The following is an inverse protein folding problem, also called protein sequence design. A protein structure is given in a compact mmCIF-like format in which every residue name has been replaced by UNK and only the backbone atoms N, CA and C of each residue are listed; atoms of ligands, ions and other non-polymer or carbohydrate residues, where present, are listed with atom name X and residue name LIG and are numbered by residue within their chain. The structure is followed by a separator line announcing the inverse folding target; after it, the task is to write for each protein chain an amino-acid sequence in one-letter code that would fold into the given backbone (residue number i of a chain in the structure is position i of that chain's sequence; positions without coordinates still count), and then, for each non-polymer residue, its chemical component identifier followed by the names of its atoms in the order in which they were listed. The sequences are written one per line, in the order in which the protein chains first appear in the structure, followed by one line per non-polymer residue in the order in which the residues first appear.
data_IF_320377756066
#
_entry.id   IF_320377756066
#
_cell.length_a   1.000
_cell.length_b   1.000
_cell.length_c   1.000
_cell.angle_alpha   90.00
_cell.angle_beta   90.00
_cell.angle_gamma   90.00
#
_symmetry.space_group_name_H-M   'P 1'
#
loop_
_entity.id
_entity.type
_entity.pdbx_description
1 polymer ?
#
# COMPACT_ATOMS: atom_id res chain seq x y z
N UNK A 1 -11.21 33.13 40.71
CA UNK A 1 -10.08 32.51 41.78
C UNK A 1 -10.33 30.80 41.62
N UNK A 2 -11.47 30.18 41.35
CA UNK A 2 -11.87 28.78 41.44
C UNK A 2 -11.58 28.16 40.04
N UNK A 3 -11.05 28.38 38.69
CA UNK A 3 -11.40 28.60 37.51
C UNK A 3 -9.48 27.85 37.04
N UNK A 4 -8.28 28.98 37.86
CA UNK A 4 -7.20 28.67 37.15
C UNK A 4 -6.73 27.25 38.30
N UNK A 5 -7.08 26.93 39.42
CA UNK A 5 -6.31 25.53 40.49
C UNK A 5 -6.99 24.19 39.67
N UNK A 6 -7.93 24.86 38.83
CA UNK A 6 -8.63 23.39 37.73
C UNK A 6 -7.61 22.91 36.40
N UNK A 7 -7.30 24.16 36.04
CA UNK A 7 -6.42 24.05 34.61
C UNK A 7 -4.83 23.40 35.25
N UNK A 8 -4.33 23.52 36.04
CA UNK A 8 -3.34 23.35 36.58
C UNK A 8 -3.02 21.78 37.24
N UNK A 9 -4.29 21.70 37.58
CA UNK A 9 -4.29 19.99 38.10
C UNK A 9 -4.59 19.05 36.55
N UNK A 10 -5.24 19.57 35.63
CA UNK A 10 -5.58 18.73 34.82
C UNK A 10 -4.36 19.01 34.32
N UNK A 11 -3.05 19.60 33.76
CA UNK A 11 -1.86 19.51 32.96
C UNK A 11 -0.86 18.86 33.73
N UNK A 12 -1.09 18.77 35.14
CA UNK A 12 -0.37 18.36 35.87
C UNK A 12 -0.69 16.13 35.78
N UNK A 13 -1.48 16.20 35.56
CA UNK A 13 -1.99 14.87 35.24
C UNK A 13 -1.34 14.36 33.87
N UNK A 14 -1.76 15.12 32.88
CA UNK A 14 -1.27 14.79 31.49
C UNK A 14 0.04 14.77 31.59
N UNK A 15 0.47 15.39 32.20
CA UNK A 15 2.35 16.19 31.66
C UNK A 15 2.79 14.52 32.57
N UNK A 16 2.44 13.81 33.30
CA UNK A 16 2.47 12.42 34.25
C UNK A 16 2.46 11.45 33.49
N UNK A 17 1.19 11.35 32.51
CA UNK A 17 0.68 10.39 32.33
C UNK A 17 1.93 10.07 30.96
N UNK A 18 2.19 11.25 30.16
CA UNK A 18 2.84 11.65 29.03
C UNK A 18 4.28 10.35 29.24
N UNK A 19 5.05 11.03 30.66
CA UNK A 19 6.19 10.69 31.28
C UNK A 19 6.17 9.28 31.34
N UNK A 20 4.74 8.86 32.05
CA UNK A 20 4.67 6.68 32.58
C UNK A 20 4.66 6.17 30.93
N UNK A 21 4.15 7.11 30.15
CA UNK A 21 3.85 6.39 28.52
C UNK A 21 5.17 6.15 27.94
N UNK A 22 6.07 7.04 28.10
CA UNK A 22 7.59 7.15 27.10
C UNK A 22 8.24 6.28 28.39
N UNK A 23 8.05 5.42 29.33
CA UNK A 23 9.24 4.70 30.51
C UNK A 23 9.18 3.07 29.59
N UNK A 24 9.16 3.10 28.38
CA UNK A 24 9.48 1.87 27.70
C UNK A 24 8.10 0.81 27.83
N UNK A 25 7.80 -0.19 29.11
CA UNK A 25 7.17 -0.78 28.48
C UNK A 25 5.67 -0.69 27.89
N UNK A 26 5.82 0.86 28.31
CA UNK A 26 3.80 1.03 27.73
C UNK A 26 3.92 1.86 26.30
N UNK A 27 5.07 1.83 26.02
CA UNK A 27 5.31 1.72 24.48
C UNK A 27 4.28 1.39 23.86
N UNK A 28 4.24 -0.07 24.29
CA UNK A 28 3.87 -1.01 22.82
C UNK A 28 1.88 -0.65 22.92
N UNK A 29 1.52 0.33 23.82
CA UNK A 29 -0.06 0.35 24.21
C UNK A 29 -0.36 1.49 23.56
N UNK A 30 0.44 2.21 23.29
CA UNK A 30 0.29 3.43 22.19
C UNK A 30 -0.42 3.27 21.17
N UNK A 31 0.10 1.90 20.45
CA UNK A 31 -1.04 1.62 18.91
C UNK A 31 -2.02 1.23 19.69
N UNK A 32 -2.81 1.26 20.91
CA UNK A 32 -4.12 0.64 21.30
C UNK A 32 -5.00 1.78 21.62
N UNK A 33 -4.32 2.84 21.64
CA UNK A 33 -5.10 4.02 21.98
C UNK A 33 -5.94 4.59 20.76
N UNK A 34 -7.21 5.41 21.20
CA UNK A 34 -7.83 5.92 20.57
C UNK A 34 -7.21 6.98 19.54
N UNK A 35 -7.55 7.30 18.52
CA UNK A 35 -7.05 8.32 17.24
C UNK A 35 -6.89 9.98 18.26
N UNK A 36 -8.11 10.36 19.25
CA UNK A 36 -8.25 11.02 19.50
C UNK A 36 -7.46 11.33 20.44
N UNK A 37 -6.54 10.52 21.62
CA UNK A 37 -6.41 10.14 22.69
C UNK A 37 -4.43 10.23 22.32
N UNK A 38 -4.44 9.88 21.36
CA UNK A 38 -3.03 9.97 20.19
C UNK A 38 -2.72 11.04 19.71
N UNK A 39 -3.75 11.87 19.25
CA UNK A 39 -2.73 13.13 19.01
C UNK A 39 -2.89 14.41 19.57
N UNK A 40 -3.60 14.15 21.10
CA UNK A 40 -3.68 14.96 22.19
C UNK A 40 -1.90 14.68 22.52
N UNK A 41 -1.82 13.45 22.74
CA UNK A 41 -0.32 12.67 22.95
C UNK A 41 1.00 13.41 21.98
N UNK A 42 0.46 13.70 20.80
CA UNK A 42 1.35 14.05 19.71
C UNK A 42 1.71 15.79 20.27
N UNK A 43 0.69 16.31 20.68
CA UNK A 43 0.60 17.77 20.74
C UNK A 43 1.04 18.13 22.00
N UNK A 44 1.16 17.06 22.68
CA UNK A 44 2.11 17.69 24.11
C UNK A 44 3.42 16.99 24.27
N UNK A 45 3.80 15.97 23.33
CA UNK A 45 5.00 15.30 23.44
C UNK A 45 6.20 16.49 23.32
N UNK A 46 7.53 16.18 23.44
CA UNK A 46 8.55 16.93 23.25
C UNK A 46 9.50 16.82 22.53
N UNK A 47 10.14 17.24 21.65
CA UNK A 47 10.71 16.69 20.67
C UNK A 47 11.61 15.48 20.42
N UNK A 48 12.20 15.15 21.79
CA UNK A 48 12.88 14.25 21.67
C UNK A 48 11.97 12.89 22.36
N UNK A 49 10.58 13.26 22.49
CA UNK A 49 9.56 12.11 22.78
C UNK A 49 8.88 11.82 21.89
N UNK A 50 8.73 12.75 20.79
CA UNK A 50 8.36 12.46 19.01
C UNK A 50 9.54 11.64 18.48
N UNK A 51 10.89 11.89 18.75
CA UNK A 51 11.81 11.17 17.73
C UNK A 51 11.51 9.52 18.14
N UNK A 52 11.31 9.45 19.66
CA UNK A 52 10.97 7.98 19.84
C UNK A 52 10.03 7.19 19.97
N UNK A 53 8.50 7.54 19.16
CA UNK A 53 7.32 7.85 18.80
C UNK A 53 7.86 7.62 17.62
N UNK A 54 8.27 8.16 16.52
CA UNK A 54 8.45 7.75 15.26
C UNK A 54 9.45 6.32 15.28
N UNK A 55 10.28 6.37 16.07
CA UNK A 55 11.04 5.46 16.23
C UNK A 55 10.65 4.00 16.53
N UNK A 56 9.59 4.32 17.51
CA UNK A 56 8.67 3.15 17.44
C UNK A 56 7.71 2.52 16.16
N UNK A 57 7.58 3.42 15.86
CA UNK A 57 6.65 3.40 14.56
C UNK A 57 7.22 2.57 13.58
N UNK A 58 8.13 3.05 13.08
CA UNK A 58 9.39 2.46 12.21
C UNK A 58 9.69 0.80 12.35
N UNK A 59 9.61 0.76 13.87
CA UNK A 59 10.34 -0.86 14.52
C UNK A 59 9.23 -1.50 14.37
N UNK A 60 7.78 -0.78 14.41
CA UNK A 60 6.74 -1.60 14.48
C UNK A 60 5.93 -1.98 12.89
N UNK A 61 6.25 -1.12 12.03
CA UNK A 61 6.19 -1.30 10.62
C UNK A 61 7.31 -2.46 10.27
N UNK A 62 8.48 -2.58 10.56
CA UNK A 62 9.38 -3.71 10.26
C UNK A 62 8.84 -5.09 10.49
N UNK A 63 8.14 -5.16 11.89
CA UNK A 63 8.17 -6.20 12.49
C UNK A 63 6.62 -7.00 11.86
N UNK A 64 5.91 -6.62 10.80
CA UNK A 64 4.40 -7.17 10.37
C UNK A 64 4.90 -7.90 9.09
N UNK A 65 4.72 -9.29 9.92
CA UNK A 65 5.18 -10.44 8.96
C UNK A 65 4.59 -10.46 7.24
N UNK A 66 3.85 -9.67 6.81
CA UNK A 66 3.35 -9.22 5.78
C UNK A 66 4.64 -8.67 4.71
N UNK A 67 5.60 -8.00 5.60
CA UNK A 67 7.25 -7.06 4.67
C UNK A 67 7.80 -8.47 4.45
N UNK A 68 7.87 -9.06 5.40
CA UNK A 68 9.02 -10.31 5.10
C UNK A 68 8.44 -11.23 4.16
N UNK A 69 7.00 -11.69 3.89
CA UNK A 69 6.76 -12.52 2.84
C UNK A 69 6.90 -11.64 1.44
N UNK A 70 6.82 -10.18 1.48
CA UNK A 70 6.60 -9.48 0.10
C UNK A 70 8.59 -9.52 -0.09
N UNK A 71 9.02 -9.19 0.75
CA UNK A 71 10.83 -9.42 1.01
C UNK A 71 10.82 -10.59 0.18
N UNK A 72 11.05 -11.35 0.64
CA UNK A 72 10.98 -13.28 -0.21
C UNK A 72 10.47 -13.27 -1.40
N UNK A 73 9.12 -12.70 -1.95
CA UNK A 73 8.73 -12.36 -3.73
C UNK A 73 9.12 -11.55 -4.36
N UNK A 74 9.98 -10.39 -4.01
CA UNK A 74 10.68 -9.60 -4.26
C UNK A 74 12.07 -9.97 -4.38
N UNK A 75 12.57 -10.93 -3.57
CA UNK A 75 14.46 -10.99 -3.46
C UNK A 75 14.58 -11.30 -4.85
N UNK A 76 15.76 -10.57 -5.19
CA UNK A 76 16.35 -11.04 -6.74
C UNK A 76 17.95 -12.00 -6.02
N UNK A 77 17.65 -13.31 -6.53
CA UNK A 77 19.02 -14.07 -6.29
C UNK A 77 20.61 -13.25 -7.07
N UNK A 78 21.15 -12.87 -6.38
CA UNK A 78 22.57 -12.07 -6.65
C UNK A 78 23.48 -13.01 -7.40
N UNK A 79 24.28 -12.44 -8.53
CA UNK A 79 24.69 -12.93 -9.51
C UNK A 79 24.46 -12.52 -10.94
N UNK A 80 25.39 -12.88 -12.45
CA UNK A 80 25.67 -12.54 -13.64
C UNK A 80 24.30 -13.73 -13.87
N UNK A 81 22.88 -13.05 -14.52
CA UNK A 81 21.87 -13.75 -14.85
C UNK A 81 21.70 -13.98 -16.37
N UNK A 82 21.45 -15.02 -16.86
CA UNK A 82 20.89 -14.84 -18.10
C UNK A 82 19.99 -14.97 -18.46
N UNK A 83 19.52 -14.14 -19.66
CA UNK A 83 18.23 -13.85 -20.23
C UNK A 83 17.29 -14.29 -19.38
N UNK A 84 17.32 -15.99 -19.84
CA UNK A 84 16.53 -16.69 -19.21
C UNK A 84 16.41 -16.68 -17.98
N UNK A 85 17.04 -16.63 -16.67
CA UNK A 85 17.01 -16.39 -15.54
C UNK A 85 15.99 -15.02 -15.15
N UNK A 86 16.45 -14.12 -16.22
CA UNK A 86 15.55 -12.45 -15.88
C UNK A 86 13.99 -12.87 -16.18
N UNK A 87 13.62 -13.95 -17.40
CA UNK A 87 12.42 -14.24 -18.32
C UNK A 87 11.83 -15.13 -16.68
N UNK A 88 12.59 -16.24 -16.29
CA UNK A 88 12.67 -17.20 -15.25
C UNK A 88 11.69 -16.05 -14.10
N UNK A 89 12.21 -15.02 -13.50
CA UNK A 89 12.09 -14.41 -12.62
C UNK A 89 10.84 -13.47 -12.81
N UNK A 90 10.61 -12.76 -13.88
CA UNK A 90 8.65 -12.38 -14.22
C UNK A 90 7.94 -13.27 -14.06
N UNK A 91 8.43 -14.38 -14.71
CA UNK A 91 6.99 -15.13 -15.12
C UNK A 91 7.08 -16.17 -13.88
N UNK A 92 7.81 -15.91 -12.43
CA UNK A 92 7.44 -16.61 -11.13
C UNK A 92 6.59 -15.74 -10.39
N UNK A 93 6.64 -14.46 -10.92
CA UNK A 93 6.10 -13.15 -10.34
C UNK A 93 4.44 -12.83 -10.69
N UNK A 94 4.37 -13.43 -12.37
CA UNK A 94 3.25 -13.08 -12.89
C UNK A 94 1.85 -13.77 -11.96
N UNK A 95 1.39 -14.23 -11.30
CA UNK A 95 0.43 -14.53 -10.37
C UNK A 95 0.33 -14.39 -9.24
N UNK A 96 1.28 -13.45 -8.42
CA UNK A 96 1.16 -12.59 -7.46
C UNK A 96 0.63 -11.46 -8.08
N UNK A 97 1.42 -10.27 -9.16
CA UNK A 97 0.95 -9.62 -9.94
C UNK A 97 -0.67 -9.41 -10.48
N UNK A 98 -0.99 -10.77 -10.97
CA UNK A 98 -2.64 -10.72 -11.16
C UNK A 98 -3.35 -11.06 -10.06
N UNK A 99 -3.30 -11.98 -8.93
CA UNK A 99 -4.13 -11.68 -8.01
C UNK A 99 -4.32 -10.23 -7.32
N UNK A 100 -3.14 -9.49 -7.02
CA UNK A 100 -2.89 -8.19 -7.07
C UNK A 100 -4.03 -7.04 -7.60
N UNK A 101 -3.61 -7.28 -8.87
CA UNK A 101 -4.84 -6.51 -9.95
C UNK A 101 -6.17 -7.06 -9.59
N UNK A 102 -6.19 -8.66 -9.60
CA UNK A 102 -7.71 -9.42 -10.08
C UNK A 102 -8.38 -9.03 -8.21
N UNK A 103 -7.80 -8.69 -7.55
CA UNK A 103 -8.46 -8.58 -5.97
C UNK A 103 -8.69 -6.65 -6.44
N UNK A 104 -8.16 -5.86 -6.64
CA UNK A 104 -8.25 -4.42 -7.02
C UNK A 104 -9.48 -4.63 -7.61
N UNK A 105 -9.34 -5.22 -8.78
CA UNK A 105 -11.10 -5.01 -9.57
C UNK A 105 -12.11 -5.84 -9.52
N UNK A 106 -12.50 -6.38 -8.28
CA UNK A 106 -13.82 -7.50 -7.72
C UNK A 106 -14.33 -7.16 -7.27
N UNK A 107 -14.26 -4.93 -6.79
CA UNK A 107 -15.50 -4.69 -6.44
C UNK A 107 -16.46 -3.83 -7.60
N UNK A 108 -15.26 -3.72 -8.32
CA UNK A 108 -16.29 -3.32 -10.13
C UNK A 108 -16.82 -4.45 -10.59
N UNK A 109 -16.74 -5.26 -10.61
CA UNK A 109 -17.56 -6.48 -11.10
C UNK A 109 -18.60 -6.93 -10.12
N UNK A 110 -18.24 -6.79 -8.26
CA UNK A 110 -19.51 -7.06 -8.27
C UNK A 110 -20.46 -6.07 -8.05
N UNK A 111 -20.49 -4.51 -8.00
CA UNK A 111 -20.79 -3.52 -8.79
C UNK A 111 -21.88 -3.80 -9.47
N UNK A 112 -20.84 -3.72 -10.50
CA UNK A 112 -21.70 -3.96 -12.22
C UNK A 112 -22.81 -5.20 -12.35
N UNK A 113 -22.35 -6.62 -11.55
CA UNK A 113 -23.46 -7.13 -11.34
C UNK A 113 -24.80 -7.04 -10.64
N UNK A 114 -24.51 -6.25 -9.63
CA UNK A 114 -25.61 -5.60 -8.54
C UNK A 114 -26.84 -4.94 -9.15
N UNK A 115 -25.98 -4.05 -10.85
CA UNK A 115 -26.78 -3.35 -11.54
C UNK A 115 -27.27 -4.38 -13.12
N UNK A 116 -27.44 -5.57 -12.77
CA UNK A 116 -27.35 -6.14 -13.76
C UNK A 116 -26.69 -6.40 -15.17
N UNK A 117 -25.30 -5.88 -15.53
CA UNK A 117 -24.29 -5.29 -15.88
C UNK A 117 -22.96 -6.74 -15.72
N UNK A 118 -23.65 -7.61 -15.30
CA UNK A 118 -22.30 -8.43 -15.16
C UNK A 118 -22.04 -9.49 -15.79
N UNK A 119 -22.73 -9.93 -17.22
CA UNK A 119 -22.12 -10.14 -18.35
C UNK A 119 -20.90 -9.31 -18.83
N UNK A 120 -21.42 -7.66 -19.24
CA UNK A 120 -20.49 -6.91 -19.64
C UNK A 120 -19.53 -6.41 -18.80
N UNK A 121 -19.56 -6.85 -17.10
CA UNK A 121 -18.73 -6.85 -16.43
C UNK A 121 -17.04 -7.55 -16.84
N UNK A 122 -17.58 -9.21 -16.44
CA UNK A 122 -16.84 -9.78 -17.34
C UNK A 122 -16.11 -9.80 -18.27
N UNK A 123 -16.94 -10.06 -19.85
CA UNK A 123 -15.93 -9.28 -20.65
C UNK A 123 -15.19 -8.38 -20.55
N UNK A 124 -15.53 -7.12 -19.89
CA UNK A 124 -14.23 -5.84 -19.27
C UNK A 124 -13.12 -6.31 -18.47
N UNK A 125 -13.83 -7.13 -17.56
CA UNK A 125 -12.64 -7.69 -17.21
C UNK A 125 -11.70 -8.87 -17.24
N UNK A 126 -12.83 -9.68 -18.46
CA UNK A 126 -11.36 -10.44 -19.33
C UNK A 126 -10.71 -9.47 -20.33
N UNK A 127 -10.75 -8.82 -20.87
CA UNK A 127 -10.27 -7.27 -21.88
C UNK A 127 -8.69 -6.97 -21.04
N UNK A 128 -9.28 -6.40 -19.64
CA UNK A 128 -8.69 -5.51 -19.09
C UNK A 128 -7.56 -6.53 -18.46
N UNK A 129 -7.76 -7.96 -17.98
CA UNK A 129 -6.85 -9.00 -17.59
C UNK A 129 -5.51 -9.08 -18.73
N UNK A 130 -5.85 -9.26 -20.12
CA UNK A 130 -5.17 -9.54 -21.31
C UNK A 130 -4.11 -8.28 -21.59
N UNK A 131 -5.03 -7.14 -21.43
CA UNK A 131 -3.96 -5.67 -21.34
C UNK A 131 -3.07 -5.61 -20.47
N UNK A 132 -3.44 -5.82 -19.01
CA UNK A 132 -2.68 -5.91 -17.93
C UNK A 132 -1.64 -6.93 -18.21
N UNK A 133 -2.07 -8.05 -18.43
CA UNK A 133 -0.67 -9.01 -18.86
C UNK A 133 0.14 -8.54 -20.04
N UNK A 134 -0.38 -7.85 -21.03
CA UNK A 134 0.43 -7.80 -22.22
C UNK A 134 1.28 -6.30 -21.71
N UNK A 135 1.08 -5.32 -20.63
CA UNK A 135 1.78 -4.62 -20.14
C UNK A 135 2.70 -5.21 -19.30
N UNK A 136 2.77 -6.24 -18.31
CA UNK A 136 3.33 -7.14 -17.24
C UNK A 136 4.28 -7.46 -18.30
N UNK A 137 4.11 -8.37 -19.57
CA UNK A 137 5.49 -8.74 -20.66
C UNK A 137 6.25 -7.83 -20.38
N UNK A 138 5.77 -6.52 -20.65
CA UNK A 138 7.15 -5.29 -21.41
C UNK A 138 8.07 -5.27 -19.76
N UNK A 139 8.03 -5.79 -18.75
CA UNK A 139 9.01 -5.67 -17.70
C UNK A 139 10.07 -6.20 -18.26
N UNK A 140 10.35 -7.66 -18.36
CA UNK A 140 11.28 -8.29 -18.83
C UNK A 140 12.22 -7.79 -19.32
N UNK A 141 12.00 -6.97 -21.01
CA UNK A 141 12.23 -6.24 -21.98
C UNK A 141 13.00 -5.07 -21.79
N UNK A 142 12.26 -4.44 -20.59
CA UNK A 142 12.73 -3.14 -20.19
C UNK A 142 14.04 -3.71 -18.82
N UNK A 143 13.88 -4.78 -18.32
CA UNK A 143 15.14 -5.15 -17.63
C UNK A 143 16.31 -5.38 -18.13
N UNK A 144 16.15 -6.03 -19.32
CA UNK A 144 17.16 -6.21 -20.29
C UNK A 144 17.78 -5.23 -20.58
N UNK A 145 16.97 -4.08 -21.06
CA UNK A 145 17.55 -2.32 -21.46
C UNK A 145 17.83 -1.89 -20.50
N UNK A 146 17.66 -1.54 -19.73
CA UNK A 146 18.26 -1.31 -18.13
C UNK A 146 19.11 -1.57 -17.76
N UNK A 147 19.92 -3.00 -18.04
CA UNK A 147 21.42 -3.62 -17.39
C UNK A 147 22.24 -3.50 -18.76
N UNK A 148 21.64 -3.80 -20.32
CA UNK A 148 22.81 -3.06 -21.11
C UNK A 148 23.34 -1.47 -20.76
N UNK A 149 22.21 -0.61 -20.47
CA UNK A 149 22.85 0.85 -20.36
C UNK A 149 23.69 0.76 -19.07
N UNK A 150 23.16 0.16 -18.06
CA UNK A 150 23.87 0.50 -16.79
C UNK A 150 24.37 -0.44 -15.70
N UNK A 151 25.21 -1.16 -16.77
CA UNK A 151 26.06 -2.48 -15.93
C UNK A 151 26.27 -2.38 -14.80
N UNK A 152 26.61 -1.49 -13.82
CA UNK A 152 26.61 -1.42 -12.29
C UNK A 152 26.16 -1.46 -11.09
N UNK A 153 24.65 -0.75 -11.62
CA UNK A 153 23.75 -0.51 -10.57
C UNK A 153 22.09 -1.47 -10.95
N UNK A 154 22.60 -2.39 -11.48
CA UNK A 154 21.03 -2.89 -12.48
C UNK A 154 20.64 -4.04 -11.10
N UNK A 155 21.10 -4.13 -10.27
CA UNK A 155 20.85 -5.69 -9.30
C UNK A 155 18.88 -4.88 -8.94
N UNK A 156 18.74 -4.10 -8.37
CA UNK A 156 17.72 -3.15 -7.90
C UNK A 156 16.66 -3.13 -8.85
N UNK A 157 16.95 -3.47 -10.01
CA UNK A 157 15.68 -2.83 -11.41
C UNK A 157 14.59 -3.45 -10.95
N UNK A 158 14.52 -4.90 -11.23
CA UNK A 158 13.49 -5.59 -11.05
C UNK A 158 12.24 -5.58 -10.37
N UNK A 159 13.13 -5.85 -8.97
CA UNK A 159 12.15 -5.17 -7.90
C UNK A 159 10.70 -3.75 -8.13
N UNK A 160 12.07 -2.89 -8.09
CA UNK A 160 11.26 -1.49 -8.20
C UNK A 160 11.05 -1.43 -9.62
N UNK A 161 11.12 -1.89 -10.88
CA UNK A 161 9.76 -2.08 -12.48
C UNK A 161 8.87 -2.77 -12.02
N UNK A 162 8.44 -3.98 -10.88
CA UNK A 162 7.72 -4.89 -10.29
C UNK A 162 6.93 -3.90 -9.55
N UNK A 163 7.64 -3.13 -8.93
CA UNK A 163 6.40 -2.93 -7.40
C UNK A 163 5.72 -1.31 -8.44
N UNK A 164 6.99 -1.18 -8.96
CA UNK A 164 5.75 0.46 -9.81
C UNK A 164 5.19 -0.04 -10.82
N UNK A 165 5.32 -0.78 -11.58
CA UNK A 165 4.11 -1.51 -12.67
C UNK A 165 3.26 -2.22 -11.84
N UNK A 166 2.91 -2.62 -10.93
CA UNK A 166 2.25 -3.28 -9.67
C UNK A 166 1.43 -2.30 -9.43
N UNK A 167 1.76 -1.32 -8.89
CA UNK A 167 1.34 0.24 -7.93
C UNK A 167 0.69 0.90 -9.28
N UNK A 168 0.87 0.80 -10.57
CA UNK A 168 0.26 1.69 -11.96
C UNK A 168 -0.81 0.80 -11.87
N UNK A 169 -0.86 -0.65 -12.05
CA UNK A 169 -1.71 -1.05 -12.31
C UNK A 169 -3.31 -0.88 -11.86
N UNK A 170 -2.61 -1.31 -10.06
CA UNK A 170 -3.59 -1.35 -9.37
C UNK A 170 -4.31 0.16 -9.18
N UNK A 171 -3.29 1.25 -8.99
CA UNK A 171 -3.88 2.56 -9.14
C UNK A 171 -5.12 2.89 -10.34
N UNK A 172 -4.23 2.54 -11.70
CA UNK A 172 -5.45 2.09 -12.85
C UNK A 172 -6.51 1.65 -12.77
N UNK A 173 -6.58 0.32 -12.10
CA UNK A 173 -7.84 0.09 -11.88
C UNK A 173 -8.69 0.60 -11.12
N UNK A 174 -8.11 0.78 -10.00
CA UNK A 174 -8.99 1.81 -8.88
C UNK A 174 -9.68 3.26 -9.74
N UNK A 175 -9.04 3.82 -10.68
CA UNK A 175 -9.11 4.80 -11.30
C UNK A 175 -10.38 4.56 -12.48
N UNK A 176 -10.27 3.35 -12.84
CA UNK A 176 -11.55 2.67 -13.68
C UNK A 176 -12.84 2.47 -12.70
N UNK A 177 -12.51 1.93 -11.99
CA UNK A 177 -13.62 1.70 -11.13
C UNK A 177 -14.48 3.07 -10.74
N UNK A 178 -14.09 4.07 -10.31
CA UNK A 178 -14.56 5.19 -9.83
C UNK A 178 -14.88 6.16 -10.90
N UNK A 179 -14.48 5.79 -11.78
CA UNK A 179 -15.25 6.18 -13.45
C UNK A 179 -16.50 5.35 -13.69
N UNK A 180 -16.59 4.16 -13.04
CA UNK A 180 -17.68 3.12 -13.80
C UNK A 180 -18.69 3.94 -12.50
N UNK A 181 -18.12 3.42 -11.34
CA UNK A 181 -19.29 4.43 -10.28
C UNK A 181 -19.81 5.67 -10.73
N UNK A 182 -19.05 6.98 -11.18
CA UNK A 182 -19.25 8.20 -11.63
C UNK A 182 -19.83 8.56 -12.81
N UNK A 183 -19.88 7.06 -13.57
CA UNK A 183 -20.95 6.79 -14.79
C UNK A 183 -21.96 6.23 -14.48
N UNK A 184 -22.14 5.37 -13.37
CA UNK A 184 -23.93 4.93 -12.72
C UNK A 184 -24.09 6.23 -11.62
N UNK A 185 -23.79 6.48 -11.20
CA UNK A 185 -24.66 7.90 -10.77
C UNK A 185 -25.17 8.54 -11.51
N UNK A 186 -23.94 8.91 -12.50
CA UNK A 186 -24.79 10.25 -13.76
C UNK A 186 -25.81 9.49 -14.29
N UNK A 187 -25.72 8.01 -14.46
CA UNK A 187 -26.62 7.34 -15.36
C UNK A 187 -28.13 7.52 -14.54
N UNK A 188 -28.68 7.60 -13.01
CA UNK A 188 -29.47 7.42 -12.30
C UNK A 188 -29.93 8.63 -12.04
N UNK A 189 -29.03 9.71 -11.80
CA UNK A 189 -29.89 11.44 -12.25
C UNK A 189 -29.90 11.58 -13.41
N UNK A 190 -29.63 11.23 -14.29
CA UNK A 190 -30.05 11.37 -16.11
C UNK A 190 -31.67 10.49 -16.14
N UNK A 191 -31.73 9.90 -15.31
CA UNK A 191 -33.33 9.32 -15.73
C UNK A 191 -32.88 8.40 -16.73
N UNK A 192 -31.83 7.16 -17.25
CA UNK A 192 -31.27 6.60 -18.11
C UNK A 192 -31.38 5.34 -17.93
N UNK A 193 -31.86 5.17 -16.85
CA UNK A 193 -31.90 3.49 -16.01
C UNK A 193 -32.56 3.45 -15.59
#
# INVERSE_FOLDING_TARGET
MSSETANSVSQITSASKVKLVVSGPELEKIHALPVDEYFDLLEEATPEQLQLIIHSFEKVSRTKSGASLLQKVIAVPQGRRSLFSILMWWESRRPVYNIIVGLAGLPSILLLSLFGMGHAACVAAFVYAICANICYCLGAPAEVVARTCYKQNAETYAPVLFTLGTIFSVVLTVLLELLVVAALVFGMFSGRF
#
